data_IF_660453071487
#
_entry.id   IF_660453071487
#
_cell.length_a   1.000
_cell.length_b   1.000
_cell.length_c   1.000
_cell.angle_alpha   90.00
_cell.angle_beta   90.00
_cell.angle_gamma   90.00
#
_symmetry.space_group_name_H-M   'P 1'
#
loop_
_entity.id
_entity.type
_entity.pdbx_description
1 polymer ?
#
# COMPACT_ATOMS: atom_id res chain seq x y z
N UNK A 1 -19.86 9.75 1.62
CA UNK A 1 -19.99 9.68 1.34
C UNK A 1 -19.35 9.64 1.40
N UNK A 2 -18.94 9.72 1.53
CA UNK A 2 -18.46 10.10 0.81
C UNK A 2 -18.18 10.30 0.89
N UNK A 3 -18.32 9.86 0.36
CA UNK A 3 -18.15 10.36 0.32
C UNK A 3 -17.52 10.92 -0.11
N UNK A 4 -17.97 10.32 0.22
CA UNK A 4 -17.21 11.28 0.46
C UNK A 4 -16.27 11.81 -0.82
N UNK A 5 -15.19 12.13 0.51
CA UNK A 5 -14.52 12.89 -0.14
C UNK A 5 -13.01 12.02 -1.13
N UNK A 6 -13.02 11.89 -2.18
CA UNK A 6 -12.42 10.65 -2.85
C UNK A 6 -10.64 11.54 -2.84
N UNK A 7 -10.70 13.10 -2.89
CA UNK A 7 -9.51 12.66 -2.91
C UNK A 7 -9.03 12.69 -1.28
N UNK A 8 -9.40 12.77 -0.03
CA UNK A 8 -8.99 12.54 0.87
C UNK A 8 -8.66 11.09 1.35
N UNK A 9 -9.57 10.27 0.86
CA UNK A 9 -9.41 8.66 0.65
C UNK A 9 -8.30 8.22 -0.06
N UNK A 10 -7.73 8.99 -1.22
CA UNK A 10 -6.75 8.44 -2.14
C UNK A 10 -5.75 8.99 -1.63
N UNK A 11 -5.24 9.43 -0.26
CA UNK A 11 -3.39 9.97 -0.07
C UNK A 11 -3.24 8.09 0.52
N UNK A 12 -1.68 8.16 0.64
CA UNK A 12 -0.96 7.56 1.01
C UNK A 12 -0.92 5.73 -0.29
N UNK A 13 -1.17 4.85 0.15
CA UNK A 13 -1.23 3.92 -0.24
C UNK A 13 -2.62 3.70 -1.22
N UNK A 14 -3.77 4.26 -0.20
CA UNK A 14 -4.93 4.04 -1.66
C UNK A 14 -4.33 5.16 -2.99
N UNK A 15 -4.17 6.19 -2.97
CA UNK A 15 -3.16 6.73 -3.79
C UNK A 15 -2.84 6.51 -4.52
N UNK A 16 -1.93 5.70 -3.88
CA UNK A 16 -0.28 5.38 -4.94
C UNK A 16 -1.00 3.78 -5.40
N UNK A 17 -1.81 2.98 -5.48
CA UNK A 17 -2.87 2.16 -5.92
C UNK A 17 -3.62 2.55 -7.34
N UNK A 18 -3.99 3.42 -7.03
CA UNK A 18 -4.74 4.47 -7.70
C UNK A 18 -4.22 4.96 -9.09
N UNK A 19 -2.97 5.29 -9.03
CA UNK A 19 -1.99 6.25 -10.17
C UNK A 19 -0.93 5.31 -10.51
N UNK A 20 -0.76 4.26 -9.93
CA UNK A 20 0.10 3.19 -10.30
C UNK A 20 -0.07 1.79 -10.66
N UNK A 21 -0.08 1.42 -11.99
CA UNK A 21 -0.96 -0.15 -12.26
C UNK A 21 0.71 -0.45 -11.78
N UNK A 22 1.84 -0.09 -11.48
CA UNK A 22 2.65 -1.18 -10.72
C UNK A 22 2.81 -1.36 -9.54
N UNK A 23 2.11 -0.35 -8.93
CA UNK A 23 2.53 -0.71 -7.65
C UNK A 23 1.05 -1.69 -6.98
N UNK A 24 0.28 -1.46 -7.98
CA UNK A 24 -1.13 -2.38 -7.80
C UNK A 24 -0.51 -3.91 -8.12
N UNK A 25 0.06 -4.02 -8.94
CA UNK A 25 0.00 -5.46 -9.36
C UNK A 25 1.09 -5.70 -8.58
N UNK A 26 2.15 -5.10 -7.80
CA UNK A 26 3.29 -5.72 -6.81
C UNK A 26 2.28 -5.92 -5.58
N UNK A 27 1.24 -4.86 -5.01
CA UNK A 27 0.79 -5.34 -3.69
C UNK A 27 -0.18 -6.72 -3.94
N UNK A 28 -0.92 -7.05 -5.32
CA UNK A 28 -1.56 -7.57 -5.14
C UNK A 28 -0.72 -9.62 -5.53
N UNK A 29 0.46 -9.24 -5.60
CA UNK A 29 1.21 -10.36 -5.48
C UNK A 29 1.66 -10.70 -4.45
N UNK A 30 1.63 -9.70 -3.23
CA UNK A 30 2.40 -10.22 -2.02
C UNK A 30 1.18 -11.23 -1.05
N UNK A 31 1.81 -12.02 -0.18
CA UNK A 31 1.26 -12.95 0.92
C UNK A 31 0.37 -12.07 1.21
N UNK A 32 -1.22 -12.67 1.76
CA UNK A 32 -2.19 -11.42 2.03
C UNK A 32 -2.13 -11.39 3.41
N UNK A 33 -1.13 -11.85 4.39
CA UNK A 33 -0.56 -10.94 5.65
C UNK A 33 -0.32 -9.64 5.49
N UNK A 34 1.03 -10.12 4.28
CA UNK A 34 2.20 -8.92 3.82
C UNK A 34 1.11 -7.33 3.83
N UNK A 35 0.10 -7.37 2.92
CA UNK A 35 -1.16 -6.84 2.11
C UNK A 35 -1.91 -6.41 3.67
N UNK A 36 -2.13 -7.09 4.22
CA UNK A 36 -2.98 -6.76 5.70
C UNK A 36 -2.30 -5.51 6.36
N UNK A 37 -1.03 -5.98 6.42
CA UNK A 37 -0.10 -5.57 7.37
C UNK A 37 0.50 -3.95 7.11
N UNK A 38 0.36 -3.86 5.12
CA UNK A 38 0.82 -2.83 4.22
C UNK A 38 -0.77 -1.71 4.63
N UNK A 39 -1.56 -2.51 4.87
CA UNK A 39 -3.06 -1.53 4.69
C UNK A 39 -2.66 -0.67 6.23
N UNK A 40 -2.49 -1.61 6.99
CA UNK A 40 -2.24 -0.41 8.61
C UNK A 40 -1.65 0.55 8.28
N UNK A 41 -0.69 0.35 7.63
CA UNK A 41 0.30 1.92 7.59
C UNK A 41 0.09 1.91 6.18
N UNK A 42 -1.38 2.23 5.46
CA UNK A 42 -1.60 2.34 4.48
C UNK A 42 -1.19 4.63 4.58
N UNK A 43 -0.93 4.96 5.73
CA UNK A 43 -1.00 6.42 5.70
C UNK A 43 0.63 6.75 5.22
N UNK A 44 2.00 5.65 5.90
CA UNK A 44 2.87 6.11 5.62
C UNK A 44 3.19 5.57 4.11
N UNK A 45 2.72 4.83 3.12
CA UNK A 45 2.97 4.71 2.19
C UNK A 45 2.38 5.25 0.82
N UNK A 46 3.74 6.25 0.48
CA UNK A 46 2.75 7.42 -0.28
C UNK A 46 3.57 7.07 -1.83
N UNK A 47 4.80 6.03 -1.70
CA UNK A 47 5.09 5.95 -3.14
C UNK A 47 5.59 4.77 -3.63
N UNK A 48 5.78 4.53 -4.67
CA UNK A 48 6.31 2.57 -4.54
C UNK A 48 7.57 2.23 -3.84
N UNK A 49 8.65 3.06 -3.83
CA UNK A 49 9.92 3.23 -3.40
C UNK A 49 9.34 2.45 -1.57
N UNK A 50 8.53 3.36 -1.32
CA UNK A 50 7.78 2.90 0.44
C UNK A 50 7.24 1.67 0.36
N UNK A 51 6.49 1.63 -0.89
CA UNK A 51 5.44 0.10 -0.67
C UNK A 51 6.49 -0.98 -0.79
N UNK A 52 7.63 -0.80 -1.06
CA UNK A 52 8.54 -2.05 -1.57
C UNK A 52 9.11 -1.98 -0.15
N UNK A 53 9.94 -1.29 0.51
CA UNK A 53 10.41 -1.15 1.54
C UNK A 53 10.16 -1.80 2.22
N UNK A 54 8.31 -1.38 2.44
CA UNK A 54 7.66 -2.03 3.64
C UNK A 54 7.30 -3.17 4.00
N UNK A 55 7.06 -3.84 2.56
CA UNK A 55 6.96 -5.21 2.42
C UNK A 55 8.06 -6.22 2.36
N UNK A 56 9.37 -5.28 1.84
CA UNK A 56 10.67 -6.13 2.36
C UNK A 56 11.06 -6.47 4.30
N UNK A 57 10.12 -5.09 4.56
CA UNK A 57 10.29 -5.36 6.03
C UNK A 57 9.63 -6.22 6.88
N UNK A 58 8.50 -5.96 5.85
CA UNK A 58 7.49 -6.96 6.54
C UNK A 58 7.81 -8.99 6.56
N UNK A 59 7.94 -8.91 5.48
CA UNK A 59 8.69 -10.53 4.60
C UNK A 59 10.08 -10.56 5.34
N UNK A 60 10.96 -9.77 5.50
CA UNK A 60 12.31 -9.90 5.59
C UNK A 60 12.44 -10.54 7.50
N UNK A 61 11.23 -9.59 8.01
CA UNK A 61 11.03 -9.60 9.52
C UNK A 61 10.53 -11.04 9.86
N UNK A 62 9.79 -11.52 8.76
CA UNK A 62 9.65 -13.39 9.33
C UNK A 62 10.76 -14.38 9.72
N UNK A 63 11.86 -14.06 9.10
CA UNK A 63 12.84 -14.88 9.40
C UNK A 63 13.59 -14.72 11.15
#
# INVERSE_FOLDING_TARGET
METGNPNNSRKGLDGLLGTSPAAKQYFNSLPEYVQEMIVERRQNIKSEGELHRAADNLTQGDK
#
